data_IF_153513585470
#
_entry.id   IF_153513585470
#
_cell.length_a   1.000
_cell.length_b   1.000
_cell.length_c   1.000
_cell.angle_alpha   90.00
_cell.angle_beta   90.00
_cell.angle_gamma   90.00
#
_symmetry.space_group_name_H-M   'P 1'
#
loop_
_entity.id
_entity.type
_entity.pdbx_description
1 polymer ?
#
# COMPACT_ATOMS: atom_id res chain seq x y z
N UNK A 1 -4.22 6.82 3.22
CA UNK A 1 -3.83 7.84 3.92
C UNK A 1 -4.99 8.51 4.37
N UNK A 2 -6.22 9.01 3.52
CA UNK A 2 -7.08 9.55 4.24
C UNK A 2 -8.47 8.91 5.39
N UNK A 3 -8.42 7.92 5.65
CA UNK A 3 -8.92 7.66 7.10
C UNK A 3 -8.29 7.90 7.91
N UNK A 4 -6.84 7.70 7.92
CA UNK A 4 -6.19 7.88 9.53
C UNK A 4 -6.23 9.56 9.15
N UNK A 5 -5.76 10.66 7.80
CA UNK A 5 -5.76 11.89 8.35
C UNK A 5 -7.55 12.56 8.66
N UNK A 6 -8.87 11.77 8.42
CA UNK A 6 -10.37 11.85 8.74
C UNK A 6 -10.19 11.97 10.33
N UNK A 7 -9.72 10.43 10.73
CA UNK A 7 -9.82 10.18 12.24
C UNK A 7 -9.20 10.95 13.08
N UNK A 8 -7.78 11.27 12.59
CA UNK A 8 -6.97 12.54 13.55
C UNK A 8 -7.59 13.91 14.15
N UNK A 9 -8.67 14.25 12.71
CA UNK A 9 -9.80 15.51 12.93
C UNK A 9 -10.43 15.28 14.27
N UNK A 10 -10.77 13.82 13.97
CA UNK A 10 -12.19 13.73 14.91
C UNK A 10 -11.74 13.12 16.27
N UNK A 11 -10.27 13.08 16.41
CA UNK A 11 -9.52 12.40 17.84
C UNK A 11 -9.28 13.84 19.02
N UNK A 12 -10.04 13.78 19.79
CA UNK A 12 -10.81 14.20 21.19
C UNK A 12 -9.70 13.63 22.16
N UNK A 13 -9.37 12.33 22.31
CA UNK A 13 -9.12 11.46 22.96
C UNK A 13 -7.36 11.13 22.70
N UNK A 14 -6.60 11.57 21.63
CA UNK A 14 -5.27 11.25 21.35
C UNK A 14 -5.09 9.98 21.10
N UNK A 15 -6.25 8.88 20.94
CA UNK A 15 -6.03 7.88 21.37
C UNK A 15 -5.42 7.18 19.55
N UNK A 16 -5.55 8.03 18.57
CA UNK A 16 -5.40 7.48 17.25
C UNK A 16 -3.73 8.25 17.36
N UNK A 17 -3.52 9.65 17.63
CA UNK A 17 -2.24 10.12 17.92
C UNK A 17 -1.51 9.00 18.47
N UNK A 18 -1.66 8.79 19.57
CA UNK A 18 -0.68 7.60 20.05
C UNK A 18 -0.76 6.31 19.35
N UNK A 19 -1.65 5.78 18.87
CA UNK A 19 -1.52 4.79 18.11
C UNK A 19 -0.30 4.64 16.68
N UNK A 20 -0.74 6.05 16.02
CA UNK A 20 0.51 6.63 15.05
C UNK A 20 1.66 6.97 15.42
N UNK A 21 2.34 7.30 16.47
CA UNK A 21 3.44 7.32 17.17
C UNK A 21 3.99 5.54 17.99
N UNK A 22 3.25 4.75 18.59
CA UNK A 22 3.49 3.97 18.72
C UNK A 22 4.01 2.96 17.65
N UNK A 23 3.56 3.17 16.13
CA UNK A 23 3.95 2.49 14.89
C UNK A 23 2.97 1.19 14.54
N UNK A 24 1.65 1.30 15.61
CA UNK A 24 0.62 0.30 15.44
C UNK A 24 -0.44 0.59 13.95
N UNK A 25 -0.71 2.03 14.02
CA UNK A 25 -1.02 2.82 12.50
C UNK A 25 -0.33 3.39 11.81
N UNK A 26 -0.42 2.72 10.13
CA UNK A 26 0.35 3.18 9.37
C UNK A 26 -0.35 3.63 7.88
N UNK A 27 0.25 4.53 7.08
CA UNK A 27 -0.53 4.56 6.15
C UNK A 27 0.74 4.69 4.54
N UNK A 28 0.02 4.88 3.20
CA UNK A 28 0.43 4.52 1.84
C UNK A 28 0.32 6.32 1.78
N UNK A 29 1.17 5.82 0.62
CA UNK A 29 0.81 7.43 -0.56
C UNK A 29 -0.16 7.67 -0.85
N UNK A 30 -0.81 6.85 -1.06
CA UNK A 30 -2.37 7.45 -2.41
C UNK A 30 -3.86 7.19 -0.83
N UNK A 31 -4.71 8.13 -1.14
CA UNK A 31 -5.83 8.71 -0.52
C UNK A 31 -6.52 7.16 -0.05
N UNK A 32 -6.90 6.83 -1.17
CA UNK A 32 -7.92 5.71 -1.36
C UNK A 32 -8.30 5.10 -2.88
N UNK A 33 -8.91 3.60 -2.72
CA UNK A 33 -8.71 3.26 -4.38
C UNK A 33 -9.72 4.24 -5.61
N UNK A 34 -8.83 4.70 -6.42
CA UNK A 34 -9.56 5.44 -7.86
C UNK A 34 -9.22 5.06 -9.32
N UNK A 35 -10.32 5.59 -9.75
CA UNK A 35 -10.01 5.31 -11.12
C UNK A 35 -9.08 6.55 -11.55
N UNK A 36 -7.70 6.40 -11.51
CA UNK A 36 -6.70 7.57 -11.81
C UNK A 36 -6.71 8.36 -13.36
N UNK A 37 -7.74 7.61 -14.57
CA UNK A 37 -8.06 8.37 -15.76
C UNK A 37 -9.03 9.53 -15.55
N UNK A 38 -9.52 9.42 -14.65
CA UNK A 38 -11.28 10.01 -13.87
C UNK A 38 -10.45 11.19 -13.23
N UNK A 39 -9.39 11.37 -13.19
CA UNK A 39 -8.72 12.59 -12.20
C UNK A 39 -7.83 13.53 -12.84
N UNK A 40 -8.12 15.09 -12.99
CA UNK A 40 -6.86 15.69 -13.19
C UNK A 40 -6.17 15.81 -12.28
N UNK A 41 -4.68 16.37 -12.71
CA UNK A 41 -3.64 16.61 -11.85
C UNK A 41 -3.94 17.07 -10.30
N UNK A 42 -4.34 17.96 -10.62
CA UNK A 42 -4.73 18.80 -8.90
C UNK A 42 -5.79 17.90 -8.21
N UNK A 43 -6.67 17.31 -8.21
CA UNK A 43 -7.06 16.28 -7.23
C UNK A 43 -6.34 15.22 -7.01
N UNK A 44 -5.43 14.66 -8.41
CA UNK A 44 -4.75 13.47 -7.77
C UNK A 44 -3.38 14.42 -6.67
N UNK A 45 -3.17 15.27 -7.08
CA UNK A 45 -1.81 16.12 -6.05
C UNK A 45 -2.61 16.42 -4.64
N UNK A 46 -3.54 16.33 -4.67
CA UNK A 46 -4.00 16.62 -3.36
C UNK A 46 -4.51 15.62 -2.17
N UNK A 47 -4.43 14.60 -3.34
CA UNK A 47 -4.60 13.35 -2.93
C UNK A 47 -3.40 12.56 -2.28
N UNK A 48 -2.68 12.87 -2.68
CA UNK A 48 -1.08 12.60 -2.42
C UNK A 48 -0.54 13.74 -1.44
N UNK A 49 -0.84 14.92 -1.37
CA UNK A 49 -0.96 15.81 -0.62
C UNK A 49 -1.09 15.48 0.79
N UNK A 50 -1.98 14.85 1.49
CA UNK A 50 -3.16 14.38 2.91
C UNK A 50 -1.70 13.41 3.06
N UNK A 51 -0.83 12.82 2.22
CA UNK A 51 0.64 11.90 2.75
C UNK A 51 1.60 12.05 3.08
N UNK A 52 1.33 13.50 2.67
CA UNK A 52 2.95 13.89 2.99
C UNK A 52 2.48 15.25 4.13
N UNK A 53 1.40 15.66 4.37
CA UNK A 53 0.88 15.68 5.54
C UNK A 53 0.81 15.09 6.62
N UNK A 54 0.01 14.02 6.71
CA UNK A 54 0.79 13.15 7.65
C UNK A 54 2.28 12.75 7.77
N UNK A 55 3.36 12.44 7.03
CA UNK A 55 4.23 12.46 6.84
C UNK A 55 5.45 13.65 7.77
N UNK A 56 4.50 14.60 7.55
CA UNK A 56 5.30 15.94 7.92
C UNK A 56 4.69 16.19 9.51
N UNK A 57 3.83 15.47 9.60
CA UNK A 57 3.22 16.02 11.06
C UNK A 57 4.19 14.90 11.98
N UNK A 58 4.42 13.84 11.93
CA UNK A 58 4.75 12.71 12.29
C UNK A 58 6.45 11.97 12.43
N UNK A 59 6.74 12.94 11.21
CA UNK A 59 8.18 12.64 10.89
C UNK A 59 8.56 11.54 10.47
N UNK A 60 8.07 10.89 9.62
CA UNK A 60 7.80 9.70 8.89
C UNK A 60 8.39 10.06 6.67
N UNK A 61 8.60 9.32 6.44
CA UNK A 61 8.73 9.44 4.62
C UNK A 61 7.87 7.93 3.79
N UNK A 62 7.02 8.26 3.68
CA UNK A 62 6.20 7.48 2.74
C UNK A 62 7.02 7.72 1.24
N UNK A 63 6.99 5.91 1.40
CA UNK A 63 7.99 5.60 -0.45
C UNK A 63 7.04 4.42 -1.07
N UNK A 64 5.93 4.23 -0.60
CA UNK A 64 5.05 3.42 -1.40
C UNK A 64 3.67 3.54 -1.51
N UNK A 65 2.87 3.24 -2.09
CA UNK A 65 1.43 3.54 -2.36
C UNK A 65 1.24 2.10 -2.75
N UNK A 66 -0.23 2.24 -2.68
CA UNK A 66 -1.37 1.13 -3.17
C UNK A 66 -2.51 1.53 -3.76
N UNK A 67 -3.01 0.66 -4.81
CA UNK A 67 -4.21 0.64 -5.32
C UNK A 67 -4.74 -0.71 -5.06
N UNK A 68 -5.84 -0.44 -4.66
CA UNK A 68 -6.73 -2.34 -5.14
C UNK A 68 -7.99 -1.76 -5.88
N UNK A 69 -8.16 -3.14 -6.06
CA UNK A 69 -9.47 -3.31 -6.73
C UNK A 69 -9.28 -3.01 -8.41
N UNK A 70 -8.82 -1.49 -8.65
CA UNK A 70 -9.28 -0.71 -9.99
C UNK A 70 -7.65 -1.59 -10.93
N UNK A 71 -7.84 -1.82 -12.31
CA UNK A 71 -6.73 -2.54 -12.96
C UNK A 71 -6.23 -1.43 -14.06
N UNK A 72 -6.94 -0.53 -13.98
CA UNK A 72 -6.22 0.50 -15.27
C UNK A 72 -5.59 1.49 -14.59
N UNK A 73 -4.65 1.82 -15.18
CA UNK A 73 -4.03 3.58 -13.92
C UNK A 73 -3.63 4.20 -15.17
N UNK A 74 -3.04 5.25 -15.37
CA UNK A 74 -3.25 6.52 -16.48
C UNK A 74 -1.12 6.57 -15.71
N UNK A 75 -0.05 7.08 -17.09
CA UNK A 75 1.09 6.94 -16.82
C UNK A 75 1.71 8.18 -16.02
N UNK A 76 0.45 9.36 -16.24
CA UNK A 76 0.37 11.00 -15.78
C UNK A 76 0.94 10.91 -14.38
N UNK A 77 0.00 9.23 -13.82
CA UNK A 77 0.54 9.70 -12.37
C UNK A 77 1.96 9.66 -12.08
N UNK A 78 2.61 8.87 -12.59
CA UNK A 78 4.03 8.65 -12.05
C UNK A 78 5.02 9.70 -11.77
N UNK A 79 4.97 10.81 -12.44
CA UNK A 79 6.09 11.99 -12.76
C UNK A 79 4.88 12.91 -10.74
N UNK A 80 3.85 12.78 -10.61
CA UNK A 80 3.06 13.49 -9.52
C UNK A 80 3.55 12.48 -8.14
N UNK A 81 3.27 10.97 -8.41
CA UNK A 81 4.27 10.31 -7.41
C UNK A 81 5.55 10.71 -7.08
N UNK A 82 6.74 10.75 -8.00
CA UNK A 82 8.09 11.00 -7.56
C UNK A 82 7.93 12.39 -7.56
N UNK A 83 7.40 13.60 -7.79
CA UNK A 83 7.74 14.56 -6.86
C UNK A 83 6.92 14.48 -5.35
N UNK A 84 6.82 13.48 -4.85
CA UNK A 84 6.65 12.90 -3.39
C UNK A 84 7.14 11.86 -3.06
N UNK A 85 8.92 11.43 -3.85
CA UNK A 85 8.99 10.62 -3.24
C UNK A 85 8.66 9.10 -3.57
N UNK A 86 7.77 9.20 -4.01
CA UNK A 86 6.70 7.81 -3.84
C UNK A 86 7.10 7.38 -5.02
N UNK A 87 8.48 5.93 -4.65
CA UNK A 87 8.82 5.07 -5.92
C UNK A 87 8.32 3.61 -5.67
N UNK A 88 7.22 3.25 -5.26
CA UNK A 88 7.05 2.24 -5.03
C UNK A 88 5.14 2.18 -5.31
N UNK A 89 4.59 0.98 -5.88
CA UNK A 89 3.18 1.03 -6.47
C UNK A 89 3.09 -0.78 -6.58
N UNK A 90 2.33 -0.65 -5.49
CA UNK A 90 1.19 -1.92 -5.53
C UNK A 90 0.11 -1.54 -6.22
N UNK A 91 -0.38 -2.59 -7.17
CA UNK A 91 -1.53 -2.57 -7.34
C UNK A 91 -2.38 -4.61 -7.71
N UNK A 92 -3.02 -4.24 -6.93
CA UNK A 92 -3.79 -5.42 -6.20
C UNK A 92 -5.11 -5.39 -7.43
N UNK A 93 -5.55 -6.34 -8.26
CA UNK A 93 -6.64 -5.75 -8.94
C UNK A 93 -7.52 -7.04 -8.24
N UNK A 94 -9.41 -6.37 -8.97
CA UNK A 94 -10.03 -7.13 -8.71
C UNK A 94 -9.92 -8.67 -9.22
N UNK A 95 -10.17 -9.75 -8.63
CA UNK A 95 -10.05 -11.00 -8.90
C UNK A 95 -10.56 -11.71 -10.06
N UNK A 96 -12.09 -10.93 -10.80
CA UNK A 96 -12.57 -11.01 -11.82
C UNK A 96 -11.83 -10.60 -13.02
N UNK A 97 -11.05 -9.63 -12.61
CA UNK A 97 -10.00 -8.62 -13.48
C UNK A 97 -8.87 -9.41 -14.44
N UNK A 98 -8.76 -9.88 -15.69
CA UNK A 98 -7.67 -10.24 -16.55
C UNK A 98 -6.72 -9.63 -16.03
N UNK A 99 -5.44 -10.04 -15.69
CA UNK A 99 -4.18 -9.75 -15.74
C UNK A 99 -3.27 -9.26 -16.50
N UNK A 100 -2.65 -8.45 -16.91
CA UNK A 100 -1.99 -7.93 -18.40
C UNK A 100 -0.45 -9.20 -17.95
N UNK A 101 -0.34 -9.24 -19.65
CA UNK A 101 1.23 -9.96 -19.57
C UNK A 101 2.41 -9.27 -18.77
N UNK A 102 2.32 -8.70 -17.80
CA UNK A 102 3.64 -8.02 -17.09
C UNK A 102 4.09 -8.68 -15.99
N UNK A 103 5.66 -8.78 -15.83
CA UNK A 103 6.28 -9.53 -15.12
C UNK A 103 5.71 -8.99 -13.33
N UNK A 104 5.13 -9.64 -12.60
CA UNK A 104 4.88 -9.13 -11.03
C UNK A 104 5.69 -8.39 -10.32
N UNK A 105 6.52 -7.59 -10.90
CA UNK A 105 7.70 -6.77 -10.39
C UNK A 105 7.99 -5.71 -11.56
N UNK A 106 8.14 -4.98 -11.92
CA UNK A 106 8.53 -4.14 -13.04
C UNK A 106 8.55 -3.10 -12.72
N UNK A 107 9.26 -2.06 -13.53
CA UNK A 107 9.62 -0.77 -13.81
C UNK A 107 9.01 -0.03 -14.72
N UNK A 108 7.41 0.90 -14.32
CA UNK A 108 7.10 1.51 -15.15
C UNK A 108 7.34 2.90 -15.00
N UNK A 109 7.59 3.60 -16.61
CA UNK A 109 8.11 4.55 -16.54
C UNK A 109 6.92 5.85 -17.41
N UNK A 110 7.63 7.35 -16.95
CA UNK A 110 7.16 8.34 -17.74
C UNK A 110 8.39 9.41 -17.89
N UNK A 111 8.52 9.06 -19.24
CA UNK A 111 9.75 10.28 -19.65
C UNK A 111 11.04 9.73 -18.83
N UNK A 112 11.75 10.28 -17.84
CA UNK A 112 12.80 10.37 -17.38
C UNK A 112 12.06 9.85 -15.67
N UNK A 113 11.13 9.59 -15.09
CA UNK A 113 10.23 9.36 -14.18
C UNK A 113 9.46 7.96 -14.11
N UNK A 114 10.52 7.24 -13.26
CA UNK A 114 9.67 6.05 -13.28
C UNK A 114 9.29 5.48 -11.66
N UNK A 115 8.80 4.40 -11.51
CA UNK A 115 7.95 3.89 -9.99
C UNK A 115 8.59 2.25 -10.32
N UNK A 116 8.65 1.26 -9.28
CA UNK A 116 8.69 0.52 -9.15
C UNK A 116 7.34 -0.24 -9.02
N UNK A 117 6.52 -1.05 -9.82
CA UNK A 117 5.23 -1.44 -9.49
C UNK A 117 5.26 -3.29 -9.19
N UNK A 118 4.45 -3.14 -8.21
CA UNK A 118 4.18 -4.95 -8.05
C UNK A 118 2.77 -4.93 -8.47
N UNK A 119 2.16 -5.95 -9.50
CA UNK A 119 1.44 -6.15 -10.04
C UNK A 119 0.63 -7.56 -9.72
N UNK A 120 -0.66 -7.75 -8.79
CA UNK A 120 -1.20 -8.67 -8.80
C UNK A 120 -2.79 -8.68 -9.15
N UNK A 121 -3.12 -10.00 -9.26
CA UNK A 121 -4.83 -10.57 -9.16
C UNK A 121 -4.72 -10.99 -7.16
N UNK A 122 -6.27 -10.77 -7.09
CA UNK A 122 -6.86 -10.98 -5.88
C UNK A 122 -6.71 -9.71 -4.80
N UNK A 123 -6.19 -8.65 -5.51
CA UNK A 123 -6.10 -7.47 -4.08
C UNK A 123 -4.98 -7.77 -3.38
N UNK A 124 -3.88 -8.77 -3.61
CA UNK A 124 -2.91 -9.45 -3.01
C UNK A 124 -2.78 -10.49 -2.95
N UNK A 125 -1.62 -10.92 -3.13
CA UNK A 125 -1.07 -12.61 -2.70
C UNK A 125 0.25 -12.93 -1.89
N UNK A 126 0.37 -14.04 -1.71
CA UNK A 126 1.52 -14.58 -0.97
C UNK A 126 3.04 -14.36 -2.23
N UNK A 127 3.95 -13.84 -2.57
CA UNK A 127 4.70 -13.94 -3.44
C UNK A 127 6.17 -14.35 -2.82
N UNK A 128 7.03 -15.37 -3.20
CA UNK A 128 7.81 -15.34 -2.96
C UNK A 128 9.73 -15.18 -3.77
N UNK A 129 10.28 -14.40 -3.35
CA UNK A 129 11.26 -13.63 -4.24
C UNK A 129 12.71 -14.61 -3.34
N UNK A 130 14.14 -14.26 -3.73
CA UNK A 130 15.03 -14.81 -3.36
C UNK A 130 15.57 -14.60 -2.06
N UNK A 131 15.20 -13.92 -1.35
CA UNK A 131 15.81 -13.47 0.42
C UNK A 131 14.00 -13.16 1.10
N UNK A 132 13.16 -13.30 0.61
CA UNK A 132 12.09 -13.31 1.20
C UNK A 132 10.57 -13.43 0.89
N UNK A 133 9.69 -13.85 1.61
CA UNK A 133 8.39 -13.96 0.98
C UNK A 133 7.85 -12.87 1.77
N UNK A 134 6.44 -12.43 0.61
CA UNK A 134 6.01 -11.33 1.13
C UNK A 134 4.65 -11.84 1.02
N UNK A 135 3.34 -12.16 2.15
CA UNK A 135 2.22 -12.11 2.95
C UNK A 135 1.46 -11.28 2.81
N UNK A 136 0.64 -11.15 2.10
CA UNK A 136 -0.41 -9.93 2.28
C UNK A 136 -1.41 -10.67 3.07
N UNK A 137 -1.75 -9.73 3.87
CA UNK A 137 -2.90 -9.99 5.43
C UNK A 137 -3.77 -8.75 5.40
N UNK A 138 -4.49 -9.49 4.47
CA UNK A 138 -6.35 -9.02 3.64
C UNK A 138 -7.38 -9.57 4.38
N UNK A 139 -8.68 -8.77 4.70
CA UNK A 139 -9.78 -9.59 4.83
C UNK A 139 -10.92 -10.32 3.80
N UNK A 140 -9.91 -10.00 2.35
CA UNK A 140 -10.63 -10.16 1.30
C UNK A 140 -11.80 -8.58 0.93
N UNK A 141 -12.61 -8.59 -0.11
CA UNK A 141 -13.72 -8.11 -0.54
C UNK A 141 -14.62 -7.87 0.32
N UNK A 142 -14.83 -6.55 0.75
CA UNK A 142 -16.10 -6.15 1.62
C UNK A 142 -15.94 -7.04 3.23
N UNK A 143 -15.57 -7.05 3.69
CA UNK A 143 -14.99 -7.98 5.03
C UNK A 143 -14.68 -6.41 5.64
N UNK A 144 -14.68 -6.66 6.90
CA UNK A 144 -14.72 -5.79 8.05
C UNK A 144 -13.06 -6.34 8.31
N UNK A 145 -12.29 -5.52 9.71
CA UNK A 145 -11.00 -5.52 9.87
C UNK A 145 -11.28 -7.42 11.18
N UNK A 146 -9.90 -7.83 10.43
CA UNK A 146 -9.72 -9.48 11.28
C UNK A 146 -9.94 -8.83 12.96
N UNK A 147 -10.28 -10.18 13.80
CA UNK A 147 -9.89 -10.41 14.98
C UNK A 147 -8.75 -10.99 15.35
N UNK A 148 -8.60 -10.63 16.57
CA UNK A 148 -7.13 -11.10 16.97
C UNK A 148 -7.04 -12.85 17.10
N UNK A 149 -7.79 -13.55 16.64
CA UNK A 149 -8.09 -15.05 16.70
C UNK A 149 -7.33 -14.70 15.10
N UNK A 150 -8.18 -14.82 14.32
CA UNK A 150 -7.71 -14.78 12.78
C UNK A 150 -6.41 -14.53 12.48
N UNK A 151 -6.18 -13.21 13.35
CA UNK A 151 -4.72 -12.38 12.94
C UNK A 151 -3.52 -13.70 13.18
N UNK A 152 -3.88 -14.27 14.72
CA UNK A 152 -3.06 -15.47 14.77
C UNK A 152 -3.56 -16.78 14.78
N UNK A 153 -4.40 -16.96 13.27
CA UNK A 153 -4.43 -18.32 12.99
C UNK A 153 -4.05 -18.09 11.71
N UNK A 154 -3.93 -16.56 10.82
CA UNK A 154 -2.61 -16.06 9.67
C UNK A 154 -1.31 -16.68 9.73
N UNK A 155 -1.17 -15.88 11.31
CA UNK A 155 0.33 -16.09 11.37
C UNK A 155 1.16 -17.70 11.52
N UNK A 156 0.06 -18.61 12.09
CA UNK A 156 0.49 -19.92 11.93
C UNK A 156 0.06 -20.89 10.83
N UNK A 157 -0.54 -20.30 10.07
CA UNK A 157 -0.98 -20.90 8.27
C UNK A 157 0.32 -20.53 7.86
N UNK A 158 1.11 -19.60 7.82
CA UNK A 158 2.26 -19.06 7.40
C UNK A 158 3.44 -19.15 7.80
N UNK A 159 3.49 -19.85 9.51
CA UNK A 159 4.36 -20.44 9.50
C UNK A 159 4.83 -21.73 9.42
N UNK A 160 3.68 -22.27 9.11
CA UNK A 160 3.56 -23.84 8.46
C UNK A 160 3.71 -23.67 7.53
N UNK A 161 3.62 -22.67 6.24
CA UNK A 161 3.89 -22.90 5.14
C UNK A 161 4.78 -22.28 4.63
N UNK A 162 6.16 -22.09 5.33
CA UNK A 162 7.24 -21.55 6.17
C UNK A 162 8.36 -21.48 7.25
N UNK A 163 8.67 -22.74 7.64
CA UNK A 163 8.85 -22.96 8.74
C UNK A 163 10.38 -22.70 8.69
N UNK A 164 11.08 -22.02 8.16
CA UNK A 164 12.36 -22.02 8.03
C UNK A 164 12.81 -20.18 8.07
N UNK A 165 11.40 -19.48 7.68
CA UNK A 165 11.37 -17.89 8.00
C UNK A 165 11.35 -17.42 9.45
N UNK A 166 11.43 -16.45 9.68
CA UNK A 166 10.89 -15.54 10.53
C UNK A 166 10.11 -15.01 10.35
N UNK A 167 8.74 -14.82 11.02
CA UNK A 167 7.90 -13.36 10.42
C UNK A 167 7.80 -12.58 10.73
N UNK A 168 7.71 -11.61 10.34
CA UNK A 168 7.78 -9.88 10.67
C UNK A 168 6.60 -9.37 10.59
N UNK A 169 5.88 -8.55 10.58
CA UNK A 169 4.78 -7.76 10.89
C UNK A 169 5.56 -6.51 10.02
N UNK A 170 5.01 -6.34 8.47
CA UNK A 170 5.82 -4.88 7.50
C UNK A 170 4.38 -4.28 7.04
N UNK A 171 5.46 -2.92 6.48
CA UNK A 171 4.27 -1.97 5.97
C UNK A 171 5.16 -1.99 4.39
N UNK A 172 4.19 -1.10 3.48
CA UNK A 172 4.39 -1.45 2.18
C UNK A 172 6.22 -0.27 1.51
N UNK A 173 6.23 0.11 3.17
CA UNK A 173 7.12 1.00 2.70
C UNK A 173 8.85 0.18 3.26
N UNK A 174 8.61 -0.66 3.93
CA UNK A 174 9.54 -2.19 4.31
C UNK A 174 9.72 -2.96 2.99
N UNK A 175 8.30 -3.04 2.50
CA UNK A 175 8.87 -3.64 0.88
C UNK A 175 9.11 -2.73 -0.03
N UNK A 176 9.11 -1.81 -0.11
CA UNK A 176 9.31 -1.02 -1.50
C UNK A 176 10.92 -0.57 -0.75
N UNK A 177 11.45 -1.22 0.21
CA UNK A 177 12.71 -0.39 0.93
C UNK A 177 13.52 -2.08 -0.18
N UNK A 178 13.42 -2.63 0.13
CA UNK A 178 13.78 -4.15 -0.06
C UNK A 178 13.66 -4.38 -2.09
N UNK A 179 12.48 -3.87 -2.71
CA UNK A 179 12.81 -4.05 -4.09
C UNK A 179 13.60 -3.49 -4.67
#
# INVERSE_FOLDING_TARGET
SWMIWKALKEDKTGTVEKAIKDGILNWHGLPFTTHTELLNATLFNFGLDISCELDKRFGRKTIAAKMTDVPGHTRGMIPLMKKRNIGFLHIGVNPATPVPPVPPLFRWKNGDDSVVVMYEDGYGCTKEFDDFVLCFAHTHDNNGPQSKDEIIEVYNRIQERFPNYVIKAATLNDVAAVS
#
